data_IF_305545706550
#
_entry.id   IF_305545706550
#
_cell.length_a   1.000
_cell.length_b   1.000
_cell.length_c   1.000
_cell.angle_alpha   90.00
_cell.angle_beta   90.00
_cell.angle_gamma   90.00
#
_symmetry.space_group_name_H-M   'P 1'
#
loop_
_entity.id
_entity.type
_entity.pdbx_description
1 polymer ?
#
# COMPACT_ATOMS: atom_id res chain seq x y z
N UNK A 1 -13.64 0.04 1.52
CA UNK A 1 -11.75 0.39 2.37
C UNK A 1 -11.25 -1.13 2.66
N UNK A 2 -10.29 -1.06 2.93
CA UNK A 2 -9.25 -1.47 3.31
C UNK A 2 -8.28 -1.26 4.41
N UNK A 3 -7.37 -2.44 4.92
CA UNK A 3 -6.70 -2.07 6.09
C UNK A 3 -5.19 -2.56 5.03
N UNK A 4 -4.04 -2.09 4.98
CA UNK A 4 -2.67 -2.14 4.65
C UNK A 4 -1.86 -1.86 5.44
N UNK A 5 -1.14 -3.18 6.18
CA UNK A 5 0.27 -2.78 7.26
C UNK A 5 1.34 -2.94 6.38
N UNK A 6 2.90 -2.55 6.56
CA UNK A 6 4.03 -2.85 5.93
C UNK A 6 4.80 -2.52 6.59
N UNK A 7 6.34 -2.96 6.74
CA UNK A 7 7.06 -3.50 7.87
C UNK A 7 8.52 -3.36 6.51
N UNK A 8 9.03 -1.61 6.61
CA UNK A 8 10.67 -1.97 6.34
C UNK A 8 11.35 -2.76 7.13
N UNK A 9 12.63 -3.81 6.46
CA UNK A 9 13.38 -4.46 6.96
C UNK A 9 14.53 -3.37 6.36
N UNK A 10 16.36 -3.76 6.63
CA UNK A 10 17.50 -3.29 6.32
C UNK A 10 17.83 -3.58 4.80
N UNK A 11 17.28 -4.59 4.02
CA UNK A 11 17.12 -5.25 2.31
C UNK A 11 15.94 -5.70 2.19
N UNK A 12 14.65 -6.01 2.88
CA UNK A 12 13.29 -6.09 2.23
C UNK A 12 12.06 -5.44 3.20
N UNK A 13 10.94 -5.89 2.44
CA UNK A 13 9.42 -5.12 2.70
C UNK A 13 8.82 -6.14 3.00
N UNK A 14 7.89 -6.44 4.36
CA UNK A 14 7.17 -7.43 4.51
C UNK A 14 5.93 -6.30 4.29
N UNK A 15 5.15 -6.83 3.26
CA UNK A 15 3.37 -6.04 3.23
C UNK A 15 2.52 -6.92 2.66
N UNK A 16 1.38 -6.51 3.96
CA UNK A 16 -0.19 -7.26 3.61
C UNK A 16 -1.09 -6.24 3.51
N UNK A 17 -2.33 -6.97 2.95
CA UNK A 17 -3.42 -6.60 3.57
C UNK A 17 -4.77 -7.47 3.55
N UNK A 18 -5.74 -6.68 4.01
CA UNK A 18 -7.57 -7.52 3.90
C UNK A 18 -7.63 -7.61 2.49
N UNK A 19 -9.04 -8.87 2.44
CA UNK A 19 -9.26 -9.07 1.03
C UNK A 19 -10.97 -8.66 0.85
N UNK A 20 -11.42 -7.58 1.86
CA UNK A 20 -13.06 -7.22 1.66
C UNK A 20 -13.04 -5.88 1.47
N UNK A 21 -13.88 -5.87 0.32
CA UNK A 21 -14.32 -4.92 -0.32
C UNK A 21 -16.01 -4.82 0.21
N UNK A 22 -16.32 -3.60 0.60
CA UNK A 22 -17.02 -2.97 1.28
C UNK A 22 -17.81 -1.84 0.26
N UNK A 23 -19.23 -1.59 0.15
CA UNK A 23 -19.82 -0.52 0.31
C UNK A 23 -20.52 0.31 0.99
N UNK A 24 -21.06 1.78 0.67
CA UNK A 24 -21.08 2.31 1.89
C UNK A 24 -22.80 2.13 2.53
N UNK A 25 -23.37 0.83 1.91
CA UNK A 25 -24.84 0.19 2.78
C UNK A 25 -24.55 -0.81 2.87
N UNK A 26 -22.88 -1.10 3.51
CA UNK A 26 -22.38 -2.11 4.45
C UNK A 26 -22.82 -3.54 3.91
N UNK A 27 -22.96 -3.70 2.53
CA UNK A 27 -22.37 -4.59 1.61
C UNK A 27 -20.75 -5.15 1.62
N UNK A 28 -20.63 -6.14 2.11
CA UNK A 28 -19.38 -6.89 1.61
C UNK A 28 -18.72 -8.18 1.07
N UNK A 29 -17.85 -8.23 -0.01
CA UNK A 29 -17.85 -9.13 -0.91
C UNK A 29 -16.15 -9.30 0.07
N UNK A 30 -15.42 -10.62 -0.36
CA UNK A 30 -14.12 -11.10 -0.34
C UNK A 30 -13.99 -10.67 -2.26
N UNK A 31 -13.13 -9.98 -2.23
CA UNK A 31 -12.09 -10.35 -3.86
C UNK A 31 -11.22 -11.09 -3.57
N UNK A 32 -10.71 -12.12 -4.37
CA UNK A 32 -9.92 -13.10 -4.74
C UNK A 32 -8.40 -12.62 -4.77
N UNK A 33 -8.00 -11.84 -5.45
CA UNK A 33 -6.97 -11.48 -5.60
C UNK A 33 -6.23 -10.61 -4.30
N UNK A 34 -7.06 -9.71 -3.36
CA UNK A 34 -6.36 -8.77 -2.48
C UNK A 34 -6.00 -7.99 -2.70
N UNK A 35 -5.17 -7.06 -2.24
CA UNK A 35 -5.10 -5.92 -2.16
C UNK A 35 -3.70 -5.53 -2.43
N UNK A 36 -3.18 -6.47 -1.82
CA UNK A 36 -1.59 -5.96 -2.45
C UNK A 36 -0.83 -7.34 -3.54
N UNK A 37 -0.16 -6.63 -4.56
CA UNK A 37 -0.34 -7.45 -5.78
C UNK A 37 1.28 -6.99 -6.67
N UNK A 38 2.32 -7.59 -7.22
CA UNK A 38 3.54 -7.12 -7.62
C UNK A 38 3.03 -6.99 -8.97
N UNK A 39 3.23 -5.90 -9.39
CA UNK A 39 3.64 -4.95 -11.11
C UNK A 39 5.22 -4.91 -10.84
N UNK A 40 5.62 -5.51 -12.17
CA UNK A 40 6.78 -5.68 -12.48
C UNK A 40 8.18 -5.88 -11.64
N UNK A 41 8.98 -4.48 -10.60
CA UNK A 41 9.78 -5.01 -9.64
C UNK A 41 9.40 -4.03 -8.58
N UNK A 42 8.48 -3.31 -8.84
CA UNK A 42 7.30 -3.16 -7.64
C UNK A 42 6.40 -4.28 -6.99
N UNK A 43 5.85 -3.72 -5.63
CA UNK A 43 5.01 -4.32 -5.27
C UNK A 43 4.19 -2.89 -4.61
N UNK A 44 2.74 -3.23 -4.97
CA UNK A 44 1.45 -2.11 -4.80
C UNK A 44 0.98 -2.57 -3.76
N UNK A 45 0.69 -1.78 -2.34
CA UNK A 45 -0.99 -2.15 -1.68
C UNK A 45 -1.50 -0.87 -2.19
N UNK A 46 -2.99 -0.99 -2.23
CA UNK A 46 -3.95 0.34 -2.29
C UNK A 46 -5.22 0.71 -1.60
N UNK A 47 -5.79 1.32 -0.83
CA UNK A 47 -6.81 1.53 0.16
C UNK A 47 -7.40 2.75 -0.64
N UNK A 48 -9.27 2.10 -0.89
CA UNK A 48 -9.20 3.52 -1.46
C UNK A 48 -10.21 2.43 -2.91
N UNK A 49 -10.48 2.73 -4.10
CA UNK A 49 -11.46 2.15 -4.87
C UNK A 49 -10.88 0.86 -5.92
N UNK A 50 -11.23 -0.25 -5.55
CA UNK A 50 -10.98 -1.22 -6.78
C UNK A 50 -11.10 -0.53 -8.11
N UNK A 51 -11.28 0.16 -8.44
CA UNK A 51 -11.32 0.50 -9.70
C UNK A 51 -9.60 0.82 -10.12
N UNK A 52 -9.01 1.84 -9.17
CA UNK A 52 -7.72 1.79 -9.19
C UNK A 52 -6.67 0.94 -8.86
N UNK A 53 -7.12 0.27 -8.34
CA UNK A 53 -6.54 -1.36 -8.24
C UNK A 53 -6.00 -2.15 -9.87
N UNK A 54 -7.26 -2.16 -9.73
CA UNK A 54 -7.75 -2.95 -11.31
C UNK A 54 -6.55 -2.14 -12.74
N UNK A 55 -6.36 -0.53 -12.26
CA UNK A 55 -5.58 0.12 -13.67
C UNK A 55 -4.15 -0.25 -13.21
N UNK A 56 -3.40 -0.02 -11.89
CA UNK A 56 -2.97 -0.45 -11.17
C UNK A 56 -1.98 -1.70 -11.84
N UNK A 57 -2.88 -2.48 -11.63
CA UNK A 57 -2.67 -3.98 -11.48
C UNK A 57 -2.24 -4.62 -13.09
N UNK A 58 -3.83 -4.35 -13.99
CA UNK A 58 -3.65 -4.84 -15.21
C UNK A 58 -3.14 -4.04 -16.51
N UNK A 59 -3.41 -2.90 -16.28
CA UNK A 59 -3.06 -1.78 -17.08
C UNK A 59 -1.95 -0.89 -17.21
N UNK A 60 -1.77 -0.35 -15.79
CA UNK A 60 -0.56 0.46 -15.80
C UNK A 60 0.72 -0.30 -15.89
N UNK A 61 1.89 -0.15 -16.32
CA UNK A 61 3.51 -0.53 -17.06
C UNK A 61 3.99 0.51 -15.95
N UNK A 62 4.74 0.44 -15.06
CA UNK A 62 5.71 1.03 -14.34
C UNK A 62 6.63 1.62 -14.94
N UNK A 63 7.50 2.61 -15.19
CA UNK A 63 8.90 3.14 -15.77
C UNK A 63 9.60 2.46 -15.07
N UNK A 64 10.80 1.79 -15.94
CA UNK A 64 11.81 1.31 -15.31
C UNK A 64 12.67 2.01 -14.51
N UNK A 65 13.37 1.37 -13.04
CA UNK A 65 14.10 2.27 -12.32
C UNK A 65 15.12 2.04 -12.87
N UNK A 66 15.72 3.27 -13.39
CA UNK A 66 17.40 3.86 -13.40
C UNK A 66 17.69 4.72 -12.77
N UNK A 67 18.77 4.15 -11.99
CA UNK A 67 19.89 5.07 -10.67
C UNK A 67 19.35 4.34 -9.80
N UNK A 68 20.00 4.85 -8.43
CA UNK A 68 20.23 4.67 -6.99
C UNK A 68 19.33 5.90 -6.53
N UNK A 69 18.90 7.33 -7.22
CA UNK A 69 18.01 7.56 -6.03
C UNK A 69 16.53 7.32 -5.96
N UNK A 70 16.54 6.49 -5.57
CA UNK A 70 14.52 6.38 -5.63
C UNK A 70 13.84 7.19 -5.37
N UNK A 71 14.42 8.34 -4.09
CA UNK A 71 13.23 9.66 -4.27
C UNK A 71 12.60 10.40 -5.13
N UNK A 72 13.61 10.62 -6.06
CA UNK A 72 13.86 11.12 -7.57
C UNK A 72 12.99 10.05 -8.57
N UNK A 73 13.23 8.85 -8.15
CA UNK A 73 12.38 8.11 -9.49
C UNK A 73 10.89 7.86 -8.54
N UNK A 74 10.40 7.90 -7.87
CA UNK A 74 9.43 8.36 -7.14
C UNK A 74 8.60 9.61 -7.45
N UNK A 75 8.89 10.57 -7.44
CA UNK A 75 8.98 12.03 -7.96
C UNK A 75 8.46 12.32 -9.23
N UNK A 76 9.66 12.04 -9.93
CA UNK A 76 9.98 12.27 -11.14
C UNK A 76 9.45 11.36 -12.45
N UNK A 77 8.73 10.48 -11.99
CA UNK A 77 8.84 8.86 -13.04
C UNK A 77 7.64 8.29 -12.61
N UNK A 78 7.86 7.79 -11.39
CA UNK A 78 6.49 6.97 -10.85
C UNK A 78 5.00 7.29 -10.59
N UNK A 79 4.92 8.44 -9.46
CA UNK A 79 3.55 9.26 -9.85
C UNK A 79 3.49 10.02 -10.57
N UNK A 80 3.94 10.66 -11.58
CA UNK A 80 3.41 11.17 -12.84
C UNK A 80 2.52 10.22 -13.91
N UNK A 81 3.82 9.11 -13.87
CA UNK A 81 3.31 7.93 -14.63
C UNK A 81 1.87 7.32 -13.93
N UNK A 82 1.42 6.79 -12.93
CA UNK A 82 0.45 6.73 -12.17
C UNK A 82 -0.49 7.69 -12.41
N UNK A 83 -0.43 9.31 -12.20
CA UNK A 83 -1.46 9.55 -12.44
C UNK A 83 -1.75 10.05 -13.81
N UNK A 84 -1.02 9.76 -14.70
CA UNK A 84 -1.06 9.44 -16.21
C UNK A 84 -1.91 8.21 -16.43
N UNK A 85 -1.67 7.20 -15.95
CA UNK A 85 -2.31 6.12 -15.89
C UNK A 85 -3.89 6.17 -15.81
N UNK A 86 -4.06 7.01 -14.42
CA UNK A 86 -5.23 7.20 -13.86
C UNK A 86 -6.18 8.38 -14.67
N UNK A 87 -5.65 9.50 -15.17
CA UNK A 87 -6.37 9.86 -16.22
C UNK A 87 -6.50 9.59 -17.76
N UNK A 88 -5.30 8.10 -18.16
CA UNK A 88 -6.14 7.71 -19.41
C UNK A 88 -7.44 6.85 -19.26
N UNK A 89 -7.24 6.24 -18.41
CA UNK A 89 -8.36 5.30 -17.99
C UNK A 89 -9.85 6.08 -17.23
N UNK A 90 -9.84 7.87 -17.54
CA UNK A 90 -11.11 8.38 -17.07
C UNK A 90 -11.43 8.21 -15.75
N UNK A 91 -10.76 7.67 -14.56
CA UNK A 91 -10.47 7.75 -13.61
C UNK A 91 -10.34 8.77 -12.34
N UNK A 92 -9.26 9.82 -12.89
CA UNK A 92 -9.37 10.93 -12.53
C UNK A 92 -9.70 11.80 -13.35
N UNK A 93 -10.38 13.17 -12.70
CA UNK A 93 -10.62 14.34 -13.75
C UNK A 93 -10.28 15.22 -13.21
N UNK A 94 -9.42 16.26 -14.39
CA UNK A 94 -8.76 17.45 -14.36
C UNK A 94 -10.01 18.29 -13.64
N UNK A 95 -10.12 18.48 -12.44
CA UNK A 95 -11.20 20.20 -11.46
C UNK A 95 -10.56 21.14 -12.34
N UNK A 96 -10.71 22.27 -13.29
CA UNK A 96 -10.22 23.31 -13.45
C UNK A 96 -9.63 24.31 -12.28
N UNK A 97 -10.30 23.94 -10.89
CA UNK A 97 -10.03 25.07 -10.19
C UNK A 97 -9.47 24.34 -8.54
N UNK A 98 -9.21 23.24 -8.62
CA UNK A 98 -9.46 22.47 -7.44
C UNK A 98 -7.42 21.66 -7.23
N UNK A 99 -7.03 21.53 -6.44
CA UNK A 99 -6.49 20.06 -6.11
C UNK A 99 -6.35 19.29 -6.46
N UNK A 100 -5.26 18.49 -7.37
CA UNK A 100 -5.71 17.16 -7.88
C UNK A 100 -5.75 16.24 -7.03
N UNK A 101 -6.49 15.61 -6.57
CA UNK A 101 -6.98 14.33 -5.87
C UNK A 101 -7.18 12.89 -6.29
N UNK A 102 -6.78 12.35 -5.61
CA UNK A 102 -7.45 10.76 -6.34
C UNK A 102 -8.35 10.06 -4.91
N UNK A 103 -8.94 9.33 -5.17
CA UNK A 103 -9.64 8.62 -4.08
C UNK A 103 -8.70 7.38 -3.18
N UNK A 104 -7.46 7.52 -3.38
CA UNK A 104 -6.35 6.83 -3.26
C UNK A 104 -5.46 6.18 -2.34
N UNK A 105 -4.92 5.89 -0.77
CA UNK A 105 -3.86 5.59 -0.57
C UNK A 105 -2.81 4.54 -1.79
N UNK A 106 -1.75 4.57 -1.86
CA UNK A 106 -1.06 3.91 -2.46
C UNK A 106 0.46 3.65 -1.61
N UNK A 107 0.74 2.32 -0.58
CA UNK A 107 1.88 2.25 -0.82
C UNK A 107 2.70 0.80 -1.50
N UNK A 108 3.81 1.80 -2.09
CA UNK A 108 5.00 1.00 -3.06
C UNK A 108 5.91 0.38 -2.48
N UNK A 109 6.44 -0.77 -2.16
CA UNK A 109 7.74 -1.40 -1.90
C UNK A 109 8.32 -1.55 -2.98
N UNK A 110 9.74 -1.26 -3.38
CA UNK A 110 10.60 -0.80 -4.02
C UNK A 110 11.89 -1.09 -3.45
N UNK A 111 12.88 -2.08 -4.27
CA UNK A 111 14.06 -2.18 -3.42
C UNK A 111 14.48 -1.64 -2.25
N UNK A 112 13.63 -3.06 -1.35
CA UNK A 112 13.96 -2.65 0.11
C UNK A 112 13.35 -1.75 1.15
N UNK A 113 12.57 -0.24 0.01
CA UNK A 113 11.99 0.77 0.69
C UNK A 113 10.46 0.52 0.40
N UNK A 114 9.73 1.18 1.10
CA UNK A 114 8.16 1.86 1.20
C UNK A 114 8.23 2.93 1.20
N UNK A 115 7.54 3.67 0.24
CA UNK A 115 6.69 4.96 -0.13
C UNK A 115 5.39 4.94 0.19
N UNK A 116 4.94 5.34 0.55
CA UNK A 116 3.07 6.21 1.15
C UNK A 116 3.17 7.51 0.45
N UNK A 117 1.77 6.84 -0.75
CA UNK A 117 2.03 7.81 -1.31
C UNK A 117 -0.14 8.57 -1.43
N UNK A 118 -0.20 9.50 -0.89
CA UNK A 118 -1.22 10.28 -0.46
C UNK A 118 -2.27 10.74 -1.36
N UNK A 119 -3.32 10.84 -1.60
CA UNK A 119 -4.89 11.28 -2.59
C UNK A 119 -3.96 12.26 -2.74
N UNK A 120 -2.96 13.32 -2.77
CA UNK A 120 -2.90 14.39 -3.63
C UNK A 120 -1.57 14.61 -4.29
N UNK A 121 -0.80 13.15 -4.23
CA UNK A 121 0.55 12.64 -5.26
C UNK A 121 1.38 12.76 -4.15
N UNK A 122 1.25 13.57 -2.68
CA UNK A 122 2.11 13.88 -2.26
C UNK A 122 2.64 12.21 -1.97
N UNK A 123 4.14 12.05 -0.94
CA UNK A 123 4.75 10.79 -0.60
C UNK A 123 5.37 11.32 0.74
N UNK A 124 5.43 10.12 1.22
CA UNK A 124 6.36 10.27 2.53
C UNK A 124 7.13 9.04 3.02
N UNK A 125 7.57 8.72 4.06
CA UNK A 125 8.39 7.55 4.48
C UNK A 125 8.22 7.67 6.09
N UNK A 126 8.07 6.58 6.43
CA UNK A 126 7.95 6.77 7.83
C UNK A 126 9.54 6.47 8.96
N UNK A 127 9.79 7.16 9.80
CA UNK A 127 11.22 7.12 10.45
C UNK A 127 11.56 5.80 11.03
N UNK A 128 9.94 5.22 11.89
CA UNK A 128 9.78 3.80 12.44
C UNK A 128 9.79 2.88 11.54
N UNK A 129 9.59 2.89 9.94
CA UNK A 129 9.63 1.80 9.45
C UNK A 129 8.87 0.82 8.98
N UNK A 130 7.60 1.57 9.76
CA UNK A 130 5.98 0.49 10.24
C UNK A 130 5.23 1.85 9.14
N UNK A 131 4.10 1.08 8.09
CA UNK A 131 3.63 1.58 6.85
C UNK A 131 2.30 0.96 7.57
N UNK A 132 0.96 1.41 7.07
CA UNK A 132 -0.23 1.87 7.45
C UNK A 132 -0.92 2.70 6.32
N UNK A 133 -1.99 2.01 5.93
CA UNK A 133 -3.26 2.67 4.84
C UNK A 133 -4.62 2.18 5.12
N UNK A 134 -5.57 3.13 5.50
CA UNK A 134 -7.02 2.63 5.14
C UNK A 134 -7.74 3.04 6.40
N UNK A 135 -8.65 2.50 6.51
CA UNK A 135 -9.73 2.73 7.41
C UNK A 135 -9.41 2.19 9.05
N UNK A 136 -8.79 0.78 8.99
CA UNK A 136 -8.09 0.45 10.34
C UNK A 136 -6.66 0.35 10.62
N UNK A 137 -6.34 1.64 9.93
CA UNK A 137 -5.01 1.80 10.03
C UNK A 137 -4.34 1.87 11.70
N UNK A 138 -5.10 2.82 12.45
CA UNK A 138 -5.00 3.26 13.18
C UNK A 138 -4.99 1.99 14.15
N UNK A 139 -5.51 1.10 14.41
CA UNK A 139 -5.73 -0.12 15.07
C UNK A 139 -4.42 -1.29 14.50
N UNK A 140 -4.29 -0.96 12.77
CA UNK A 140 -3.16 -1.46 12.52
C UNK A 140 -1.97 -0.94 12.75
N UNK A 141 -1.63 -0.12 12.86
CA UNK A 141 -0.54 0.60 13.51
C UNK A 141 -0.24 0.89 14.86
N UNK A 142 -1.13 0.89 15.90
CA UNK A 142 -0.61 0.57 17.59
C UNK A 142 -0.78 -0.85 17.75
N UNK A 143 -1.20 -1.75 16.93
CA UNK A 143 -0.45 -3.31 17.38
C UNK A 143 0.39 -3.23 16.75
N UNK A 144 1.09 -2.97 15.27
CA UNK A 144 2.56 -2.92 15.04
C UNK A 144 3.41 -2.36 16.14
N UNK A 145 3.56 -0.93 16.26
CA UNK A 145 3.97 -0.30 17.30
C UNK A 145 4.18 -1.44 18.58
N UNK A 146 3.45 -1.77 19.36
CA UNK A 146 3.28 -2.62 20.49
C UNK A 146 4.14 -3.37 20.65
N UNK A 147 3.70 -4.35 19.43
CA UNK A 147 4.52 -5.58 18.52
C UNK A 147 5.74 -5.53 18.51
N UNK A 148 6.53 -4.69 18.22
CA UNK A 148 7.72 -4.37 17.46
C UNK A 148 8.72 -3.82 18.67
N UNK A 149 8.08 -3.38 19.67
CA UNK A 149 8.65 -2.75 20.73
C UNK A 149 9.80 -1.92 20.58
N UNK A 150 9.59 -0.98 19.84
CA UNK A 150 10.64 0.27 19.80
C UNK A 150 11.66 -0.13 18.77
N UNK A 151 11.85 -0.91 18.52
CA UNK A 151 13.42 -1.63 17.22
C UNK A 151 12.59 -1.88 16.43
N UNK A 152 13.81 -1.95 15.32
CA UNK A 152 13.83 -2.05 13.79
C UNK A 152 13.70 -3.54 14.18
N UNK A 153 12.62 -4.10 13.03
CA UNK A 153 12.39 -5.54 12.60
C UNK A 153 13.55 -6.45 11.50
N UNK A 154 14.73 -7.17 12.13
CA UNK A 154 15.31 -7.57 11.05
C UNK A 154 15.01 -8.93 10.72
N UNK A 155 14.23 -9.42 11.35
CA UNK A 155 13.71 -11.02 11.00
C UNK A 155 12.37 -10.72 9.75
N UNK A 156 12.22 -11.34 8.54
CA UNK A 156 11.23 -11.61 7.80
C UNK A 156 9.83 -12.24 8.81
N UNK A 157 10.37 -13.54 9.26
CA UNK A 157 9.24 -13.92 9.71
C UNK A 157 8.70 -13.31 11.18
N UNK A 158 9.67 -12.63 12.05
CA UNK A 158 8.32 -12.30 12.68
C UNK A 158 8.44 -10.65 11.72
N UNK A 159 8.32 -9.96 11.15
CA UNK A 159 7.81 -8.92 10.67
C UNK A 159 6.67 -9.42 9.90
N UNK A 160 6.49 -10.46 9.36
CA UNK A 160 5.33 -11.57 8.77
C UNK A 160 4.56 -11.78 9.97
N UNK A 161 4.80 -12.17 11.19
CA UNK A 161 3.74 -12.48 12.36
C UNK A 161 3.40 -11.30 12.65
N UNK A 162 3.95 -10.06 12.71
CA UNK A 162 3.88 -8.57 13.22
C UNK A 162 2.42 -8.13 12.12
N UNK A 163 3.02 -8.21 10.85
CA UNK A 163 1.86 -7.63 10.01
C UNK A 163 0.49 -8.29 10.27
N UNK A 164 0.81 -9.87 9.87
CA UNK A 164 -0.78 -10.52 10.18
C UNK A 164 -1.45 -10.54 11.37
N UNK A 165 -0.67 -10.39 12.57
CA UNK A 165 -1.13 -9.73 13.67
C UNK A 165 -1.64 -8.57 14.02
N UNK A 166 -1.34 -7.34 13.30
CA UNK A 166 -1.84 -6.35 13.04
C UNK A 166 -3.20 -6.19 12.49
N UNK A 167 -3.32 -6.92 11.26
CA UNK A 167 -4.23 -6.86 10.31
C UNK A 167 -5.45 -7.49 11.09
N UNK A 168 -5.31 -8.56 11.39
CA UNK A 168 -6.38 -9.63 12.34
C UNK A 168 -6.79 -8.63 13.56
N UNK A 169 -6.09 -7.60 14.13
CA UNK A 169 -6.68 -6.67 15.23
C UNK A 169 -7.36 -5.76 14.24
N UNK A 170 -7.09 -5.17 13.15
CA UNK A 170 -7.83 -4.28 12.39
C UNK A 170 -9.30 -5.02 11.92
N UNK A 171 -8.87 -6.14 11.58
CA UNK A 171 -10.48 -7.03 11.07
C UNK A 171 -11.40 -7.26 12.26
N UNK A 172 -10.71 -6.71 12.87
CA UNK A 172 -11.83 -7.44 14.83
C UNK A 172 -12.07 -6.19 14.57
N UNK A 173 -11.90 -4.71 14.77
CA UNK A 173 -12.27 -3.63 15.38
C UNK A 173 -12.59 -2.64 14.47
N UNK A 174 -12.69 -2.87 13.00
CA UNK A 174 -12.82 -2.20 11.75
C UNK A 174 -13.73 -2.67 10.96
N UNK A 175 -14.92 -2.51 11.08
CA UNK A 175 -15.91 -3.33 9.87
C UNK A 175 -15.93 -3.32 8.76
N UNK A 176 -14.80 -2.46 8.22
CA UNK A 176 -15.13 -1.89 6.70
C UNK A 176 -13.37 -3.08 6.47
N UNK A 177 -12.88 -3.66 7.58
CA UNK A 177 -11.21 -4.50 7.18
C UNK A 177 -11.90 -6.19 7.45
N UNK A 178 -11.97 -6.73 6.51
CA UNK A 178 -11.85 -8.66 6.92
C UNK A 178 -11.37 -9.52 5.56
N UNK A 179 -12.05 -10.71 5.50
CA UNK A 179 -11.72 -11.90 4.48
C UNK A 179 -10.40 -12.16 4.98
N UNK A 180 -9.42 -12.78 3.77
CA UNK A 180 -8.53 -13.27 3.90
C UNK A 180 -7.66 -12.17 4.19
N UNK A 181 -6.56 -12.50 4.76
CA UNK A 181 -4.99 -11.80 4.87
C UNK A 181 -4.17 -12.17 4.12
N UNK A 182 -3.29 -11.46 2.92
CA UNK A 182 -2.15 -12.21 2.11
C UNK A 182 -1.28 -10.94 2.45
N UNK A 183 -0.11 -11.78 2.28
CA UNK A 183 1.23 -10.97 2.76
C UNK A 183 2.09 -11.60 1.65
N UNK A 184 2.95 -10.47 1.47
CA UNK A 184 4.23 -10.37 0.31
C UNK A 184 5.53 -10.09 0.41
N UNK A 185 6.71 -10.92 0.60
CA UNK A 185 8.16 -10.58 1.28
C UNK A 185 8.06 -10.20 -0.08
N UNK A 186 9.29 -9.10 -0.09
CA UNK A 186 9.66 -8.65 -1.08
C UNK A 186 11.54 -8.34 -0.15
N UNK A 187 11.85 -9.08 -1.22
CA UNK A 187 13.83 -9.20 -0.92
C UNK A 187 14.27 -8.01 -2.52
N UNK A 188 15.32 -7.45 -1.97
CA UNK A 188 16.20 -6.77 -3.08
C UNK A 188 17.18 -8.04 -3.31
N UNK A 189 16.97 -8.58 -4.51
CA UNK A 189 18.09 -9.21 -5.41
C UNK A 189 18.88 -8.64 -5.69
N UNK A 190 20.66 -8.99 -4.73
CA UNK A 190 21.68 -8.37 -5.26
C UNK A 190 22.23 -8.87 -6.81
#
# INVERSE_FOLDING_TARGET
MTTIAAIEGPDWVMIGADSQSSSEDGFSINIPNGKVFKNNNLVFAMAGSVRGINILEHDFVPPTVNGKDIDKYITRQLIPSIRKAFLDAGYEFNKADSAVENDNIIIVAIKGKVYCINEDYSWERNSDNLYVAGSGEKFALGAMTALAGGTMIDDPVKARKIVTKALQIATKYDSYTGGKITTLLIQENN
#
